data_IF_748489585942
#
_entry.id   IF_748489585942
#
_cell.length_a   1.000
_cell.length_b   1.000
_cell.length_c   1.000
_cell.angle_alpha   90.00
_cell.angle_beta   90.00
_cell.angle_gamma   90.00
#
_symmetry.space_group_name_H-M   'P 1'
#
loop_
_entity.id
_entity.type
_entity.pdbx_description
1 polymer ?
#
# COMPACT_ATOMS: atom_id res chain seq x y z
N UNK A 1 -54.30 11.89 28.37
CA UNK A 1 -53.95 13.07 27.53
C UNK A 1 -52.57 13.58 27.61
N UNK A 2 -52.67 14.17 29.07
CA UNK A 2 -51.68 15.39 29.52
C UNK A 2 -49.93 14.61 29.27
N UNK A 3 -50.29 13.27 30.03
CA UNK A 3 -48.77 12.74 30.02
C UNK A 3 -48.14 12.74 28.39
N UNK A 4 -48.88 11.58 27.54
CA UNK A 4 -48.50 11.65 26.57
C UNK A 4 -48.06 13.24 25.65
N UNK A 5 -48.43 14.10 26.18
CA UNK A 5 -48.32 15.89 25.75
C UNK A 5 -46.84 16.20 25.90
N UNK A 6 -46.83 16.03 26.94
CA UNK A 6 -45.37 16.02 28.19
C UNK A 6 -44.20 15.59 27.54
N UNK A 7 -44.10 14.32 27.34
CA UNK A 7 -43.56 13.29 26.53
C UNK A 7 -43.32 13.90 25.21
N UNK A 8 -43.78 14.17 24.51
CA UNK A 8 -43.63 14.83 22.55
C UNK A 8 -43.21 15.74 22.67
N UNK A 9 -43.47 16.93 23.73
CA UNK A 9 -43.07 18.25 23.76
C UNK A 9 -40.88 17.79 24.08
N UNK A 10 -40.70 17.18 25.30
CA UNK A 10 -39.51 16.46 26.02
C UNK A 10 -38.59 16.09 24.67
N UNK A 11 -39.45 15.38 23.83
CA UNK A 11 -38.59 14.73 22.23
C UNK A 11 -38.08 15.39 21.63
N UNK A 12 -39.14 16.55 20.85
CA UNK A 12 -38.17 17.43 20.03
C UNK A 12 -37.09 18.42 20.66
N UNK A 13 -37.60 18.49 21.93
CA UNK A 13 -36.26 19.02 22.56
C UNK A 13 -34.82 18.53 22.82
N UNK A 14 -35.06 17.17 22.86
CA UNK A 14 -34.14 16.36 22.96
C UNK A 14 -33.19 15.92 21.87
N UNK A 15 -33.73 15.98 20.14
CA UNK A 15 -33.57 16.10 19.03
C UNK A 15 -32.98 17.05 18.51
N UNK A 16 -33.51 18.33 18.97
CA UNK A 16 -33.24 19.61 18.39
C UNK A 16 -31.66 19.96 19.84
N UNK A 17 -31.60 19.38 20.85
CA UNK A 17 -30.77 19.82 21.57
C UNK A 17 -29.18 18.92 21.40
N UNK A 18 -29.48 17.79 20.67
CA UNK A 18 -28.38 16.73 19.97
C UNK A 18 -28.04 17.54 19.14
N UNK A 19 -28.76 17.55 17.77
CA UNK A 19 -28.87 18.03 16.64
C UNK A 19 -27.41 19.50 16.82
N UNK A 20 -28.28 20.43 17.71
CA UNK A 20 -27.53 21.84 18.02
C UNK A 20 -25.93 21.43 18.44
N UNK A 21 -25.80 20.53 19.33
CA UNK A 21 -24.61 20.08 20.01
C UNK A 21 -23.89 19.11 19.08
N UNK A 22 -24.03 18.37 17.33
CA UNK A 22 -23.56 17.95 16.73
C UNK A 22 -23.45 19.18 15.57
N UNK A 23 -24.25 20.24 15.42
CA UNK A 23 -23.83 21.38 14.69
C UNK A 23 -22.51 21.91 15.17
N UNK A 24 -22.45 22.12 16.66
CA UNK A 24 -21.27 22.90 17.57
C UNK A 24 -19.72 21.75 17.33
N UNK A 25 -20.03 20.61 17.07
CA UNK A 25 -18.87 20.02 17.03
C UNK A 25 -18.18 19.56 15.48
N UNK A 26 -19.55 20.42 14.62
CA UNK A 26 -18.76 20.06 13.02
C UNK A 26 -18.59 21.32 12.77
N UNK A 27 -18.59 22.78 13.48
CA UNK A 27 -17.71 24.02 13.08
C UNK A 27 -16.73 24.08 13.49
N UNK A 28 -16.81 23.14 14.75
CA UNK A 28 -14.95 22.96 15.23
C UNK A 28 -14.07 21.95 14.44
N UNK A 29 -14.73 20.92 13.96
CA UNK A 29 -13.70 20.18 12.63
C UNK A 29 -13.89 21.47 11.61
N UNK A 30 -14.65 22.06 10.87
CA UNK A 30 -14.15 22.60 10.01
C UNK A 30 -13.31 23.84 10.13
N UNK A 31 -13.34 24.95 11.61
CA UNK A 31 -12.27 25.26 12.01
C UNK A 31 -10.72 24.50 12.20
N UNK A 32 -10.49 23.66 12.49
CA UNK A 32 -9.58 22.60 12.63
C UNK A 32 -9.06 22.36 10.77
N UNK A 33 -10.17 21.94 10.29
CA UNK A 33 -9.76 21.66 8.40
C UNK A 33 -8.86 23.05 8.07
N UNK A 34 -9.61 24.40 8.45
CA UNK A 34 -8.90 25.88 8.00
C UNK A 34 -7.49 26.22 8.54
N UNK A 35 -7.59 25.70 9.53
CA UNK A 35 -6.42 26.00 10.27
C UNK A 35 -5.33 25.33 9.69
N UNK A 36 -5.42 23.73 9.23
CA UNK A 36 -4.35 22.86 9.06
C UNK A 36 -4.37 23.35 7.73
N UNK A 37 -5.51 23.50 6.56
CA UNK A 37 -4.91 23.97 5.32
C UNK A 37 -4.15 25.20 5.34
N UNK A 38 -4.28 26.26 5.97
CA UNK A 38 -3.19 27.35 5.91
C UNK A 38 -1.65 26.93 6.30
N UNK A 39 -1.37 26.07 6.97
CA UNK A 39 -0.27 25.39 7.40
C UNK A 39 0.57 24.37 7.43
N UNK A 40 -0.73 23.36 6.64
CA UNK A 40 0.02 21.81 6.29
C UNK A 40 1.49 21.92 5.47
N UNK A 41 1.72 22.23 4.24
CA UNK A 41 2.74 22.53 3.00
C UNK A 41 3.71 23.00 3.75
N UNK A 42 3.65 23.96 4.66
CA UNK A 42 5.10 24.65 5.25
C UNK A 42 5.09 23.99 6.76
N UNK A 43 4.65 22.97 6.81
CA UNK A 43 5.21 22.07 7.89
C UNK A 43 5.64 20.62 7.25
N UNK A 44 5.05 20.56 6.34
CA UNK A 44 5.98 19.73 5.49
C UNK A 44 7.44 19.90 4.70
N UNK A 45 7.07 21.01 4.48
CA UNK A 45 8.19 21.66 3.73
C UNK A 45 9.49 21.94 4.83
N UNK A 46 9.10 22.22 6.11
CA UNK A 46 10.53 22.91 6.90
C UNK A 46 10.74 21.38 7.54
N UNK A 47 10.49 20.68 7.57
CA UNK A 47 10.76 19.17 7.79
C UNK A 47 12.04 18.83 7.52
N UNK A 48 13.14 19.20 7.41
CA UNK A 48 14.34 18.71 7.07
C UNK A 48 14.85 17.30 7.08
N UNK A 49 13.75 16.41 7.97
CA UNK A 49 14.32 14.99 8.25
C UNK A 49 13.88 14.00 6.96
N UNK A 50 14.64 13.48 6.35
CA UNK A 50 14.34 12.61 5.05
C UNK A 50 13.59 11.74 5.61
N UNK A 51 12.54 11.10 6.28
CA UNK A 51 11.37 10.17 6.59
C UNK A 51 10.16 11.20 6.99
N UNK A 52 10.43 12.64 7.20
CA UNK A 52 9.16 13.87 7.34
C UNK A 52 8.65 13.36 9.03
N UNK A 53 9.40 12.91 9.92
CA UNK A 53 9.14 12.30 11.17
C UNK A 53 8.15 13.42 11.58
N UNK A 54 8.39 14.37 11.94
CA UNK A 54 8.05 15.54 12.59
C UNK A 54 6.97 16.07 12.10
N UNK A 55 6.53 16.16 10.52
CA UNK A 55 5.68 16.04 10.34
C UNK A 55 4.32 15.02 10.34
N UNK A 56 4.86 13.72 10.25
CA UNK A 56 3.99 12.76 10.15
C UNK A 56 3.64 12.83 11.82
N UNK A 57 4.56 13.30 13.11
CA UNK A 57 3.55 13.39 14.08
C UNK A 57 2.45 14.64 14.35
N UNK A 58 2.60 15.62 13.26
CA UNK A 58 1.48 16.59 13.60
C UNK A 58 0.75 15.95 12.94
N UNK A 59 0.47 15.79 11.62
CA UNK A 59 -0.22 14.64 11.00
C UNK A 59 -1.43 14.15 12.28
N UNK A 60 -0.31 12.82 12.68
CA UNK A 60 -1.17 12.12 13.58
C UNK A 60 -1.71 12.79 14.54
N UNK A 61 -1.20 13.93 15.17
CA UNK A 61 -2.00 14.74 16.07
C UNK A 61 -2.95 15.29 15.72
N UNK A 62 -3.20 16.08 14.74
CA UNK A 62 -4.41 16.37 13.93
C UNK A 62 -5.33 15.08 14.11
N UNK A 63 -4.96 14.47 13.23
CA UNK A 63 -6.23 13.27 12.85
C UNK A 63 -6.82 12.42 14.15
N UNK A 64 -5.91 12.37 15.05
CA UNK A 64 -6.23 12.38 16.89
C UNK A 64 -7.30 13.77 17.03
N UNK A 65 -7.41 14.76 16.78
CA UNK A 65 -8.30 15.67 17.07
C UNK A 65 -9.68 15.29 16.17
N UNK A 66 -9.70 14.98 15.44
CA UNK A 66 -10.58 14.42 14.14
C UNK A 66 -11.50 13.31 14.82
N UNK A 67 -10.56 12.52 15.45
CA UNK A 67 -10.96 11.00 16.25
C UNK A 67 -11.94 11.62 17.58
N UNK A 68 -11.12 12.88 18.10
CA UNK A 68 -11.46 13.13 19.82
C UNK A 68 -12.83 14.09 19.18
N UNK A 69 -13.29 14.61 18.13
CA UNK A 69 -14.52 15.24 18.18
C UNK A 69 -15.59 14.07 17.41
N UNK A 70 -15.31 13.06 17.04
CA UNK A 70 -16.29 11.84 16.83
C UNK A 70 -16.74 11.21 18.08
N UNK A 71 -15.53 10.97 18.78
CA UNK A 71 -15.26 10.33 19.76
C UNK A 71 -16.59 11.06 21.07
N UNK A 72 -16.37 11.97 21.19
CA UNK A 72 -17.50 13.06 21.84
C UNK A 72 -18.52 12.94 21.48
N UNK A 73 -19.17 13.07 20.17
CA UNK A 73 -20.48 12.46 19.78
C UNK A 73 -21.27 11.25 20.02
N UNK A 74 -20.23 10.40 20.08
CA UNK A 74 -20.51 8.93 20.46
C UNK A 74 -20.72 8.99 21.67
N UNK A 75 -19.44 9.22 22.74
CA UNK A 75 -19.68 8.94 23.90
C UNK A 75 -21.18 9.80 24.62
N UNK A 76 -21.36 10.94 23.80
CA UNK A 76 -23.07 11.33 24.49
C UNK A 76 -24.16 10.33 24.14
N UNK A 77 -23.89 10.13 22.55
CA UNK A 77 -25.00 9.51 22.07
C UNK A 77 -25.23 7.73 23.02
N UNK A 78 -24.36 7.52 23.54
CA UNK A 78 -23.82 6.09 24.36
C UNK A 78 -24.24 6.62 26.07
N UNK A 79 -24.29 7.64 26.17
CA UNK A 79 -24.59 7.65 27.48
C UNK A 79 -25.75 8.33 27.96
N UNK A 80 -26.48 9.38 27.10
CA UNK A 80 -27.42 10.04 27.41
C UNK A 80 -28.94 10.24 26.41
N UNK A 81 -28.50 9.35 25.23
CA UNK A 81 -29.35 8.67 24.23
C UNK A 81 -30.09 7.60 24.23
N UNK A 82 -29.08 6.82 23.97
CA UNK A 82 -29.38 5.51 24.02
C UNK A 82 -29.84 4.83 24.96
N UNK A 83 -29.52 4.67 26.42
CA UNK A 83 -30.23 4.49 27.58
C UNK A 83 -31.29 5.13 27.56
N UNK A 84 -32.04 5.85 27.46
CA UNK A 84 -33.82 6.14 27.19
C UNK A 84 -34.43 5.32 26.26
N UNK A 85 -33.69 4.84 24.95
CA UNK A 85 -34.26 3.90 24.04
C UNK A 85 -34.11 2.80 24.80
N UNK A 86 -33.23 2.14 25.35
CA UNK A 86 -33.05 0.47 25.28
C UNK A 86 -34.22 0.16 26.73
N UNK A 87 -34.04 1.06 27.43
CA UNK A 87 -34.97 0.64 28.93
C UNK A 87 -36.80 0.75 28.79
N UNK A 88 -36.81 1.40 27.18
CA UNK A 88 -38.24 1.79 27.34
C UNK A 88 -38.93 0.73 26.18
N UNK A 89 -37.97 -0.09 25.46
CA UNK A 89 -38.44 -1.61 24.62
C UNK A 89 -38.96 -2.34 25.70
N UNK A 90 -38.63 -2.64 26.63
CA UNK A 90 -39.21 -3.76 27.35
C UNK A 90 -40.44 -3.45 28.01
N UNK A 91 -41.12 -2.31 28.12
CA UNK A 91 -42.12 -1.92 29.10
C UNK A 91 -43.43 -1.80 28.49
N UNK A 92 -43.62 -1.64 26.96
CA UNK A 92 -44.43 -0.47 25.84
C UNK A 92 -45.42 -1.27 25.05
N UNK A 93 -46.48 -1.07 24.70
CA UNK A 93 -47.31 -1.59 23.72
C UNK A 93 -47.09 -1.19 22.34
N UNK A 94 -47.22 -2.64 21.94
CA UNK A 94 -46.98 -2.31 20.38
C UNK A 94 -46.54 -1.35 19.61
N UNK A 95 -48.11 -0.60 19.58
CA UNK A 95 -48.06 0.78 18.67
C UNK A 95 -47.20 1.91 19.46
N UNK A 96 -46.72 1.99 20.26
CA UNK A 96 -45.58 3.08 21.19
C UNK A 96 -44.17 2.49 20.99
N UNK A 97 -43.96 1.41 20.79
CA UNK A 97 -42.76 1.00 20.40
C UNK A 97 -42.58 0.68 18.78
N UNK A 98 -42.78 1.67 18.01
CA UNK A 98 -43.05 1.61 16.27
C UNK A 98 -42.38 2.79 16.07
N UNK A 99 -42.72 3.52 16.89
CA UNK A 99 -42.71 5.74 16.97
C UNK A 99 -41.34 5.71 17.56
N UNK A 100 -40.95 4.95 19.38
CA UNK A 100 -39.95 5.21 19.80
C UNK A 100 -38.73 4.46 18.61
N UNK A 101 -38.61 3.57 17.97
CA UNK A 101 -37.99 2.66 17.10
C UNK A 101 -37.63 3.97 16.07
N UNK A 102 -38.51 4.10 15.06
CA UNK A 102 -38.70 5.25 14.31
C UNK A 102 -37.63 6.39 15.00
N UNK A 103 -37.95 7.11 16.13
CA UNK A 103 -36.69 8.48 16.83
C UNK A 103 -35.56 7.69 17.21
N UNK A 104 -35.32 6.59 17.51
CA UNK A 104 -34.17 6.31 18.24
C UNK A 104 -33.25 5.50 16.29
N UNK A 105 -34.18 4.96 15.26
CA UNK A 105 -33.35 5.11 14.07
C UNK A 105 -32.97 6.34 13.58
N UNK A 106 -34.17 7.48 13.73
CA UNK A 106 -33.46 9.09 13.56
C UNK A 106 -31.97 9.23 13.78
N UNK A 107 -31.81 9.19 15.45
CA UNK A 107 -30.63 9.69 16.02
C UNK A 107 -29.60 8.58 15.60
N UNK A 108 -29.51 7.40 15.15
CA UNK A 108 -28.27 7.02 14.66
C UNK A 108 -28.50 7.24 13.32
N UNK A 109 -29.27 7.36 12.59
CA UNK A 109 -28.97 8.12 10.99
C UNK A 109 -27.99 9.63 11.11
N UNK A 110 -28.83 10.45 12.08
CA UNK A 110 -28.02 11.71 12.02
C UNK A 110 -26.91 11.81 12.70
N UNK A 111 -26.22 10.57 13.76
CA UNK A 111 -25.31 10.49 14.53
C UNK A 111 -23.97 10.21 12.85
N UNK A 112 -24.64 8.76 12.57
CA UNK A 112 -23.82 8.40 10.77
C UNK A 112 -23.55 9.28 10.10
N UNK A 113 -24.66 10.08 9.67
CA UNK A 113 -24.66 10.93 8.58
C UNK A 113 -23.52 12.32 9.01
N UNK A 114 -23.62 12.41 10.35
CA UNK A 114 -22.66 13.61 10.92
C UNK A 114 -21.24 13.10 10.96
N UNK A 115 -20.91 12.02 11.36
CA UNK A 115 -19.42 11.36 11.25
C UNK A 115 -18.91 11.30 10.22
N UNK A 116 -19.76 11.00 8.80
CA UNK A 116 -19.63 11.26 7.58
C UNK A 116 -18.93 12.22 7.02
N UNK A 117 -19.32 13.13 7.65
CA UNK A 117 -19.00 14.72 7.14
C UNK A 117 -18.13 15.41 8.17
N UNK A 118 -17.43 14.65 9.10
CA UNK A 118 -16.30 15.08 9.85
C UNK A 118 -15.11 14.29 9.39
N UNK A 119 -15.51 13.30 8.90
CA UNK A 119 -14.43 12.16 8.22
C UNK A 119 -14.13 13.33 6.83
N UNK A 120 -15.33 13.80 6.28
CA UNK A 120 -14.56 14.21 5.05
C UNK A 120 -13.82 15.93 5.18
N UNK A 121 -14.28 16.55 6.24
CA UNK A 121 -13.10 17.39 7.49
C UNK A 121 -12.18 17.03 6.80
N UNK A 122 -11.61 15.98 8.23
CA UNK A 122 -10.55 15.08 7.71
C UNK A 122 -9.57 14.86 6.57
N UNK A 123 -10.49 14.87 5.37
CA UNK A 123 -9.78 14.24 3.93
C UNK A 123 -9.36 15.58 3.04
N UNK A 124 -10.25 16.46 3.70
CA UNK A 124 -10.27 18.21 2.86
C UNK A 124 -9.23 18.82 3.67
N UNK A 125 -8.77 18.55 4.70
CA UNK A 125 -7.54 19.15 5.97
C UNK A 125 -6.26 18.77 5.08
N UNK A 126 -6.24 17.81 4.62
CA UNK A 126 -4.73 17.51 4.12
C UNK A 126 -5.13 17.24 2.30
N UNK A 127 -6.08 17.82 1.89
CA UNK A 127 -6.24 17.44 0.51
C UNK A 127 -5.24 18.12 -0.82
N UNK A 128 -5.06 19.39 -0.61
CA UNK A 128 -3.85 20.36 -0.96
C UNK A 128 -2.45 19.89 -0.73
N UNK A 129 -2.00 19.21 0.66
CA UNK A 129 -1.09 18.23 0.64
C UNK A 129 0.09 17.74 -0.25
N UNK A 130 0.76 18.80 -1.06
CA UNK A 130 1.88 18.05 -1.87
C UNK A 130 2.82 17.72 -0.85
N UNK A 131 2.77 16.17 -1.29
CA UNK A 131 4.09 14.87 -0.59
C UNK A 131 4.59 15.33 -1.60
N UNK A 132 5.96 15.15 -1.61
CA UNK A 132 6.95 14.59 -2.15
C UNK A 132 6.83 13.04 -3.13
N UNK A 133 6.70 12.70 -4.16
CA UNK A 133 6.55 11.41 -4.73
C UNK A 133 7.95 10.51 -4.64
N UNK A 134 7.76 9.54 -4.31
CA UNK A 134 9.36 8.52 -4.37
C UNK A 134 9.85 8.55 -6.18
N UNK A 135 9.54 8.86 -6.90
CA UNK A 135 9.95 9.59 -8.65
C UNK A 135 10.76 10.92 -8.24
N UNK A 136 10.31 11.85 -6.96
CA UNK A 136 11.24 13.35 -7.30
C UNK A 136 12.17 12.37 -5.92
N UNK A 137 12.05 12.01 -5.01
CA UNK A 137 13.52 11.24 -4.65
C UNK A 137 14.17 10.44 -5.01
N UNK A 138 13.72 9.51 -6.04
CA UNK A 138 14.87 8.70 -7.70
C UNK A 138 15.04 9.62 -8.04
N UNK A 139 14.79 10.97 -8.60
CA UNK A 139 15.27 11.32 -9.74
C UNK A 139 16.34 12.77 -8.86
N UNK A 140 16.46 12.70 -7.60
CA UNK A 140 17.32 13.38 -6.51
C UNK A 140 18.54 12.85 -6.60
N UNK A 141 18.17 10.96 -5.91
CA UNK A 141 19.34 9.54 -6.31
C UNK A 141 19.90 10.36 -7.77
N UNK A 142 19.25 10.17 -8.66
CA UNK A 142 20.30 10.39 -9.92
C UNK A 142 20.79 11.36 -10.09
N UNK A 143 20.05 12.45 -10.18
CA UNK A 143 21.11 13.93 -9.80
C UNK A 143 22.20 13.63 -9.09
N UNK A 144 22.06 13.25 -7.97
CA UNK A 144 23.47 13.70 -7.17
C UNK A 144 24.83 12.15 -7.52
N UNK A 145 24.07 11.29 -7.73
CA UNK A 145 24.65 10.65 -8.71
C UNK A 145 25.89 10.99 -9.94
N UNK A 146 24.63 11.88 -10.67
CA UNK A 146 25.31 12.27 -11.69
C UNK A 146 26.36 13.69 -11.47
N UNK A 147 26.32 14.33 -10.46
CA UNK A 147 27.18 15.29 -10.13
C UNK A 147 28.47 14.92 -9.47
N UNK A 148 28.45 13.78 -9.33
CA UNK A 148 29.98 12.75 -8.20
C UNK A 148 30.36 11.88 -9.53
N UNK A 149 29.85 11.43 -10.25
CA UNK A 149 30.22 10.02 -11.54
C UNK A 149 31.89 10.59 -11.90
N UNK A 150 31.96 11.85 -12.35
CA UNK A 150 32.92 12.85 -13.15
C UNK A 150 33.74 13.27 -12.13
N UNK A 151 33.59 13.56 -11.12
CA UNK A 151 34.64 13.82 -9.81
C UNK A 151 35.06 13.12 -8.92
N UNK A 152 35.01 11.33 -9.05
CA UNK A 152 36.12 10.66 -8.75
C UNK A 152 37.58 10.62 -9.20
N UNK A 153 38.37 10.74 -8.64
CA UNK A 153 39.70 10.42 -9.17
C UNK A 153 40.23 9.63 -8.29
N UNK A 154 41.81 9.27 -9.30
CA UNK A 154 42.43 7.79 -8.26
C UNK A 154 43.41 8.86 -7.22
N UNK A 155 43.76 8.25 -6.15
CA UNK A 155 44.46 9.06 -4.73
C UNK A 155 45.67 9.04 -5.10
N UNK A 156 46.09 7.85 -6.28
CA UNK A 156 47.60 7.85 -6.35
C UNK A 156 48.32 8.70 -7.16
N UNK A 157 47.53 8.28 -8.49
CA UNK A 157 48.34 8.51 -9.73
C UNK A 157 47.07 10.16 -10.45
N UNK A 158 46.08 10.20 -9.91
CA UNK A 158 45.29 11.37 -10.14
C UNK A 158 44.74 11.16 -10.94
N UNK A 159 44.58 10.10 -11.51
CA UNK A 159 43.73 9.72 -12.58
C UNK A 159 42.15 9.30 -12.57
N UNK A 160 41.47 10.10 -13.55
CA UNK A 160 40.06 10.20 -13.60
C UNK A 160 39.45 8.08 -13.73
N UNK A 161 38.68 8.52 -12.38
CA UNK A 161 37.86 7.07 -12.39
C UNK A 161 36.60 7.26 -12.87
N UNK A 162 36.41 5.94 -13.80
CA UNK A 162 35.29 6.07 -14.29
C UNK A 162 34.32 5.24 -13.31
N UNK A 163 33.31 5.29 -13.10
CA UNK A 163 31.98 4.29 -12.16
C UNK A 163 30.90 4.18 -13.64
N UNK A 164 31.13 2.28 -13.80
CA UNK A 164 30.21 2.04 -14.94
C UNK A 164 29.01 1.77 -14.45
N UNK A 165 28.45 1.95 -13.44
CA UNK A 165 26.74 1.97 -12.95
C UNK A 165 26.87 2.36 -12.01
N UNK A 166 25.44 3.03 -11.18
CA UNK A 166 25.16 3.20 -9.66
C UNK A 166 25.97 2.71 -8.62
N UNK A 167 26.86 3.14 -7.81
CA UNK A 167 27.23 2.24 -6.93
C UNK A 167 26.24 2.91 -5.67
N UNK A 168 25.48 2.13 -4.89
CA UNK A 168 24.89 2.34 -3.52
C UNK A 168 25.75 2.14 -2.17
N UNK A 169 26.58 1.14 -2.13
CA UNK A 169 27.21 0.63 -1.58
C UNK A 169 28.44 0.76 -1.11
N UNK A 170 29.68 0.90 -0.69
CA UNK A 170 31.16 1.03 -0.67
C UNK A 170 31.84 0.29 -1.74
N UNK A 171 31.82 0.68 -2.93
CA UNK A 171 32.80 -0.19 -3.79
C UNK A 171 34.48 -0.24 -4.04
N UNK A 172 35.24 -0.88 -4.24
CA UNK A 172 36.01 -1.16 -4.58
C UNK A 172 36.40 -0.76 -5.61
N UNK A 173 37.48 0.48 -6.39
CA UNK A 173 37.68 0.64 -7.88
C UNK A 173 39.03 0.59 -8.18
N UNK A 174 39.44 -0.36 -9.01
CA UNK A 174 40.89 -0.49 -9.56
C UNK A 174 40.99 0.72 -10.67
N UNK A 175 41.66 1.29 -10.33
CA UNK A 175 41.99 2.37 -11.27
C UNK A 175 43.46 1.76 -12.24
N UNK A 176 42.42 2.15 -13.87
CA UNK A 176 43.02 1.87 -14.92
C UNK A 176 44.44 1.75 -15.14
N UNK A 177 44.93 2.92 -14.82
CA UNK A 177 46.24 3.58 -14.87
C UNK A 177 47.25 3.08 -14.27
N UNK A 178 46.97 2.94 -12.82
CA UNK A 178 48.66 2.76 -11.90
C UNK A 178 48.07 1.16 -11.04
N UNK A 179 46.75 0.95 -11.30
CA UNK A 179 46.50 -0.59 -10.64
C UNK A 179 45.92 -0.28 -8.91
N UNK A 180 46.04 0.84 -8.74
CA UNK A 180 45.65 1.30 -7.22
C UNK A 180 44.07 0.93 -7.23
N UNK A 181 44.02 0.40 -5.87
CA UNK A 181 42.09 0.19 -5.66
C UNK A 181 42.10 1.50 -4.94
N UNK A 182 41.10 2.38 -5.48
CA UNK A 182 39.63 3.14 -4.50
C UNK A 182 38.95 3.34 -4.37
N UNK A 183 38.33 3.33 -3.06
CA UNK A 183 36.81 3.30 -2.84
C UNK A 183 36.38 4.70 -3.07
N UNK A 184 34.97 3.90 -3.73
CA UNK A 184 33.85 4.99 -3.95
C UNK A 184 33.06 4.71 -2.57
N UNK A 185 32.48 5.93 -1.85
CA UNK A 185 31.50 5.75 -0.82
C UNK A 185 30.31 6.85 -1.23
N UNK A 186 29.16 5.72 -1.37
CA UNK A 186 27.88 6.45 -1.67
C UNK A 186 27.27 7.25 -0.63
N UNK A 187 26.82 8.39 -0.70
CA UNK A 187 26.17 9.23 -0.11
C UNK A 187 24.86 8.65 0.92
N UNK A 188 24.32 8.77 1.66
CA UNK A 188 23.31 8.54 2.76
C UNK A 188 22.57 8.39 1.59
N UNK A 189 21.84 9.23 0.50
CA UNK A 189 20.97 9.26 -0.23
C UNK A 189 20.85 8.17 -1.33
N UNK A 190 22.14 8.17 -1.88
CA UNK A 190 22.99 7.15 -2.94
C UNK A 190 22.43 5.33 -2.34
N UNK A 191 22.74 5.45 -0.63
CA UNK A 191 22.52 4.29 -0.40
C UNK A 191 20.78 3.75 -0.78
N UNK A 192 20.04 5.17 -0.49
CA UNK A 192 18.46 4.24 -0.45
C UNK A 192 18.13 3.83 -1.68
N UNK A 193 19.18 3.91 -3.06
CA UNK A 193 18.42 3.92 -4.54
C UNK A 193 18.01 2.47 -4.76
N UNK A 194 18.28 1.38 -3.97
CA UNK A 194 17.59 0.17 -4.01
C UNK A 194 16.15 0.20 -3.27
N UNK A 195 16.04 1.17 -2.04
CA UNK A 195 14.56 0.88 -1.53
C UNK A 195 13.50 1.76 -2.50
N UNK A 196 14.03 3.08 -2.79
CA UNK A 196 13.36 4.00 -3.31
C UNK A 196 12.80 3.54 -5.06
N UNK A 197 13.99 2.77 -5.69
CA UNK A 197 13.44 1.80 -7.12
C UNK A 197 12.49 1.29 -6.46
N UNK A 198 12.37 -0.13 -5.37
CA UNK A 198 11.75 -1.22 -5.53
C UNK A 198 10.44 -0.09 -5.27
N UNK A 199 9.97 0.46 -4.07
CA UNK A 199 9.07 1.68 -4.02
C UNK A 199 8.06 2.37 -5.10
N UNK A 200 9.46 2.67 -6.34
CA UNK A 200 8.05 3.01 -7.02
C UNK A 200 8.06 2.07 -8.15
N UNK A 201 8.53 0.78 -8.28
CA UNK A 201 8.03 -0.60 -8.98
C UNK A 201 7.00 -0.89 -8.35
N UNK A 202 6.60 -1.26 -6.86
CA UNK A 202 5.69 -1.36 -6.47
C UNK A 202 4.36 -0.28 -6.45
N UNK A 203 4.59 1.51 -6.50
CA UNK A 203 3.64 1.97 -6.68
C UNK A 203 3.50 2.14 -8.16
N UNK A 204 3.91 1.86 -9.35
CA UNK A 204 3.49 1.46 -10.27
C UNK A 204 2.72 0.19 -10.79
N UNK A 205 3.00 -0.68 -9.93
CA UNK A 205 2.22 -1.83 -9.83
C UNK A 205 0.99 -1.99 -8.98
N UNK A 206 0.46 -1.15 -8.20
CA UNK A 206 -0.71 -0.92 -6.95
C UNK A 206 -1.69 -1.44 -7.64
N UNK A 207 -1.48 -0.85 -8.90
CA UNK A 207 -3.31 -1.44 -9.24
C UNK A 207 -3.27 -3.27 -9.61
N UNK A 208 -2.39 -4.19 -10.02
CA UNK A 208 -2.35 -5.55 -10.34
C UNK A 208 -1.96 -5.87 -8.55
N UNK A 209 -1.28 -5.35 -7.47
CA UNK A 209 -1.30 -5.56 -6.34
C UNK A 209 -3.21 -5.76 -6.25
N UNK A 210 -3.83 -4.92 -5.71
CA UNK A 210 -5.30 -4.28 -6.04
C UNK A 210 -6.32 -5.98 -6.12
N UNK A 211 -5.71 -5.91 -7.49
CA UNK A 211 -6.31 -7.35 -7.97
C UNK A 211 -6.08 -8.54 -7.95
N UNK A 212 -4.95 -8.84 -7.30
CA UNK A 212 -4.01 -9.73 -6.74
C UNK A 212 -5.26 -9.85 -5.23
N UNK A 213 -5.03 -8.74 -4.23
CA UNK A 213 -5.56 -8.76 -3.06
C UNK A 213 -7.18 -9.36 -3.51
N UNK A 214 -7.82 -8.39 -4.52
CA UNK A 214 -9.51 -8.98 -4.37
C UNK A 214 -9.58 -10.36 -4.49
N UNK A 215 -8.21 -11.05 -5.57
CA UNK A 215 -8.85 -12.52 -5.62
C UNK A 215 -8.63 -13.30 -4.79
N UNK A 216 -7.55 -12.61 -4.08
CA UNK A 216 -7.15 -14.11 -2.94
C UNK A 216 -8.18 -13.61 -1.72
N UNK A 217 -8.74 -12.83 -1.85
CA UNK A 217 -9.91 -12.02 -0.30
C UNK A 217 -11.01 -12.90 -1.01
N UNK A 218 -11.49 -13.28 -2.19
CA UNK A 218 -12.65 -12.98 -2.65
C UNK A 218 -13.15 -14.94 -2.10
N UNK A 219 -12.50 -15.57 -1.92
CA UNK A 219 -12.96 -17.19 -1.32
C UNK A 219 -13.21 -18.06 -2.41
N UNK A 220 -13.34 -17.28 -3.69
CA UNK A 220 -13.92 -18.94 -5.10
C UNK A 220 -13.10 -19.21 -6.02
N UNK A 221 -11.84 -18.47 -5.89
CA UNK A 221 -10.56 -18.34 -6.85
C UNK A 221 -10.05 -19.78 -6.57
N UNK A 222 -9.64 -20.57 -7.84
CA UNK A 222 -8.56 -21.36 -7.52
C UNK A 222 -7.24 -21.03 -7.01
N UNK A 223 -6.64 -21.85 -6.14
CA UNK A 223 -4.94 -21.71 -6.00
C UNK A 223 -3.75 -21.26 -7.15
N UNK A 224 -4.48 -22.06 -8.54
CA UNK A 224 -3.71 -21.84 -9.97
C UNK A 224 -3.78 -19.82 -10.23
N UNK A 225 -5.31 -19.35 -10.15
CA UNK A 225 -5.64 -18.34 -10.37
C UNK A 225 -4.68 -17.36 -9.51
N UNK A 226 -5.14 -17.75 -7.60
CA UNK A 226 -4.48 -16.97 -7.04
C UNK A 226 -2.82 -16.79 -7.51
N UNK A 227 -1.74 -18.19 -7.42
CA UNK A 227 -0.39 -17.84 -7.58
C UNK A 227 -0.44 -16.98 -9.34
N UNK A 228 -1.34 -17.17 -9.78
CA UNK A 228 -1.35 -16.20 -11.03
C UNK A 228 -0.87 -15.03 -11.03
N UNK A 229 -2.12 -14.37 -10.34
CA UNK A 229 -2.29 -12.87 -9.93
C UNK A 229 -1.05 -12.99 -8.70
N UNK A 230 -0.71 -13.57 -7.96
CA UNK A 230 0.60 -13.20 -7.26
C UNK A 230 1.92 -12.93 -7.99
N UNK A 231 2.39 -13.90 -9.02
CA UNK A 231 3.10 -13.74 -9.89
C UNK A 231 3.60 -12.61 -11.25
N UNK A 232 2.35 -12.24 -11.42
CA UNK A 232 2.07 -10.93 -12.76
C UNK A 232 2.34 -9.74 -11.76
N UNK A 233 2.18 -9.49 -10.51
CA UNK A 233 2.14 -8.61 -9.87
C UNK A 233 3.77 -8.82 -9.71
N UNK A 234 4.24 -9.86 -9.01
CA UNK A 234 5.49 -9.43 -8.39
C UNK A 234 6.62 -9.53 -9.23
N UNK A 235 6.14 -9.93 -10.79
CA UNK A 235 6.91 -10.03 -12.39
C UNK A 235 7.00 -8.89 -12.39
N UNK A 236 6.07 -7.91 -12.26
CA UNK A 236 6.38 -6.66 -13.33
C UNK A 236 7.06 -5.61 -12.18
N UNK A 237 7.30 -5.80 -10.72
CA UNK A 237 7.78 -5.22 -9.68
C UNK A 237 9.11 -5.87 -10.30
N UNK A 238 9.78 -6.54 -10.34
CA UNK A 238 10.77 -6.63 -10.56
C UNK A 238 11.25 -6.08 -12.01
N UNK A 239 10.82 -6.74 -13.33
CA UNK A 239 10.50 -6.10 -14.41
C UNK A 239 10.94 -4.08 -14.32
N UNK A 240 9.90 -3.57 -13.48
CA UNK A 240 10.52 -2.21 -13.88
C UNK A 240 11.30 -2.11 -12.59
N UNK A 241 11.46 -2.57 -11.32
CA UNK A 241 13.10 -2.30 -10.67
C UNK A 241 14.55 -2.78 -11.81
N UNK A 242 14.47 -3.32 -12.68
CA UNK A 242 15.57 -4.16 -13.79
C UNK A 242 15.98 -2.98 -14.77
N UNK A 243 14.41 -2.07 -15.06
CA UNK A 243 14.31 -1.38 -16.10
C UNK A 243 15.01 0.21 -15.52
N UNK A 244 14.91 0.00 -14.22
CA UNK A 244 15.68 1.67 -13.77
C UNK A 244 17.32 1.79 -13.29
N UNK A 245 17.40 0.34 -12.77
CA UNK A 245 18.61 0.15 -12.44
C UNK A 245 19.32 -1.10 -12.63
N UNK A 246 19.63 -1.37 -13.82
CA UNK A 246 20.28 -3.09 -14.55
C UNK A 246 21.01 -3.53 -13.42
N UNK A 247 21.93 -3.02 -12.84
CA UNK A 247 22.91 -3.65 -11.64
C UNK A 247 22.02 -5.00 -10.94
N UNK A 248 21.20 -4.68 -10.41
CA UNK A 248 20.30 -5.01 -9.78
C UNK A 248 19.83 -6.56 -10.17
N UNK A 249 19.92 -6.90 -11.42
CA UNK A 249 18.89 -7.85 -12.45
C UNK A 249 19.48 -9.15 -11.47
N UNK A 250 20.31 -9.48 -11.23
CA UNK A 250 20.24 -11.27 -10.48
C UNK A 250 20.15 -10.79 -9.50
N UNK A 251 20.36 -9.83 -8.11
CA UNK A 251 20.35 -9.77 -7.13
C UNK A 251 18.12 -9.71 -6.93
N UNK A 252 17.91 -9.06 -7.51
CA UNK A 252 16.72 -8.48 -7.30
C UNK A 252 15.59 -9.46 -8.13
N UNK A 253 16.16 -10.93 -9.29
CA UNK A 253 15.87 -12.01 -9.10
C UNK A 253 15.55 -12.66 -8.63
N UNK A 254 16.98 -12.84 -7.51
CA UNK A 254 16.52 -13.62 -6.43
C UNK A 254 15.56 -13.70 -5.29
N UNK A 255 15.94 -12.69 -4.90
CA UNK A 255 14.43 -11.67 -4.48
C UNK A 255 13.25 -12.06 -4.68
N UNK A 256 12.65 -12.02 -6.14
CA UNK A 256 11.95 -11.92 -6.68
C UNK A 256 11.35 -14.00 -6.31
N UNK A 257 12.63 -14.94 -6.72
CA UNK A 257 12.08 -15.80 -6.32
C UNK A 257 11.92 -16.77 -5.03
N UNK A 258 12.49 -16.17 -4.41
CA UNK A 258 12.09 -16.04 -2.13
C UNK A 258 10.99 -15.63 -2.21
N UNK A 259 10.20 -14.40 -2.91
CA UNK A 259 8.98 -14.03 -2.72
C UNK A 259 7.66 -14.97 -3.44
N UNK A 260 7.91 -15.43 -4.07
CA UNK A 260 7.48 -16.58 -4.85
C UNK A 260 7.57 -17.75 -3.90
N UNK A 261 8.17 -17.98 -3.65
CA UNK A 261 8.49 -19.41 -2.46
C UNK A 261 8.00 -18.68 -1.36
N UNK A 262 8.00 -17.72 -0.66
CA UNK A 262 7.45 -17.60 0.71
C UNK A 262 6.05 -17.41 0.23
N UNK A 263 5.72 -17.14 -0.78
CA UNK A 263 4.04 -16.92 -1.12
C UNK A 263 3.48 -18.44 -0.77
N UNK A 264 4.30 -19.22 -1.28
CA UNK A 264 3.74 -20.69 -1.99
C UNK A 264 3.29 -21.47 -0.13
N UNK A 265 4.68 -21.00 0.77
CA UNK A 265 4.85 -21.05 1.77
C UNK A 265 3.67 -20.86 2.97
N UNK A 266 3.34 -19.98 2.56
CA UNK A 266 2.41 -19.25 3.89
C UNK A 266 0.84 -19.40 3.37
N UNK A 267 0.31 -18.88 1.79
CA UNK A 267 -0.76 -19.24 1.34
C UNK A 267 -1.08 -20.77 1.08
N UNK A 268 -0.42 -21.53 0.91
CA UNK A 268 -0.86 -22.98 0.33
C UNK A 268 0.01 -23.88 1.60
N UNK A 269 0.57 -23.44 1.84
CA UNK A 269 1.38 -24.65 3.26
C UNK A 269 2.03 -25.52 2.77
N UNK A 270 2.94 -24.84 1.91
CA UNK A 270 4.01 -25.95 0.84
C UNK A 270 5.18 -25.75 1.16
N UNK A 271 6.29 -26.60 1.58
CA UNK A 271 8.18 -26.28 1.79
C UNK A 271 8.46 -25.26 0.43
N UNK A 272 7.64 -25.75 -0.91
CA UNK A 272 7.79 -25.13 -2.22
C UNK A 272 6.65 -26.25 -3.23
N UNK A 273 6.28 -24.90 -4.11
CA UNK A 273 5.51 -25.68 -5.06
C UNK A 273 5.59 -27.24 -5.72
N UNK A 274 6.45 -27.64 -6.36
CA UNK A 274 6.93 -28.80 -6.63
C UNK A 274 6.58 -29.89 -5.33
N UNK A 275 6.30 -30.06 -4.17
CA UNK A 275 5.77 -30.34 -3.08
C UNK A 275 4.56 -30.74 -3.47
N UNK A 276 4.06 -30.06 -4.47
CA UNK A 276 2.83 -30.25 -4.25
C UNK A 276 2.29 -30.49 -6.15
N UNK A 277 2.62 -31.68 -6.17
CA UNK A 277 2.75 -32.63 -8.24
C UNK A 277 1.62 -32.02 -8.72
N UNK A 278 0.26 -31.98 -8.13
CA UNK A 278 -1.01 -31.73 -9.00
C UNK A 278 -1.38 -30.21 -8.54
N UNK A 279 -0.82 -29.32 -7.96
CA UNK A 279 -1.04 -27.99 -7.67
C UNK A 279 -0.18 -27.69 -8.81
N UNK A 280 1.39 -27.89 -8.69
CA UNK A 280 2.37 -27.43 -9.67
C UNK A 280 1.72 -27.34 -11.23
N UNK A 281 1.72 -29.23 -11.33
CA UNK A 281 1.07 -29.77 -12.94
C UNK A 281 -0.18 -28.09 -13.43
N UNK A 282 -1.20 -28.04 -12.66
CA UNK A 282 -2.39 -27.01 -13.11
C UNK A 282 -1.99 -25.84 -12.75
N UNK A 283 -1.25 -25.47 -12.09
CA UNK A 283 -0.44 -24.30 -12.33
C UNK A 283 0.29 -24.10 -13.86
N UNK A 284 1.04 -25.06 -14.58
CA UNK A 284 2.22 -25.11 -15.47
C UNK A 284 1.22 -25.14 -16.72
N UNK A 285 -0.17 -25.61 -16.70
CA UNK A 285 -1.19 -25.84 -17.47
C UNK A 285 -1.92 -24.42 -17.62
N UNK A 286 -2.38 -23.66 -16.43
CA UNK A 286 -2.79 -22.26 -16.77
C UNK A 286 -1.81 -21.45 -17.24
N UNK A 287 -0.50 -21.22 -16.87
CA UNK A 287 0.45 -20.48 -17.24
C UNK A 287 0.29 -21.38 -18.91
N UNK A 288 0.47 -21.77 -19.65
CA UNK A 288 0.19 -22.48 -20.88
C UNK A 288 -1.20 -22.31 -21.97
N UNK A 289 -2.15 -22.25 -21.26
CA UNK A 289 -3.60 -21.67 -21.54
C UNK A 289 -3.48 -20.02 -21.54
N UNK A 290 -3.03 -19.45 -20.41
CA UNK A 290 -3.13 -17.87 -20.71
C UNK A 290 -2.26 -17.27 -21.50
N UNK A 291 -0.90 -18.33 -22.12
CA UNK A 291 -0.11 -17.36 -23.17
C UNK A 291 -0.83 -17.69 -24.55
N UNK A 292 -1.56 -18.52 -24.74
CA UNK A 292 -2.00 -19.06 -25.71
C UNK A 292 -3.46 -18.14 -26.47
N UNK A 293 -3.80 -17.46 -25.14
CA UNK A 293 -5.67 -16.95 -25.33
C UNK A 293 -5.07 -15.52 -24.87
N UNK A 294 -4.37 -14.80 -24.78
CA UNK A 294 -3.78 -13.01 -24.70
C UNK A 294 -2.26 -12.78 -24.40
N UNK A 295 -2.62 -11.54 -25.39
CA UNK A 295 -1.05 -11.06 -25.25
C UNK A 295 -0.57 -10.91 -23.88
N UNK A 296 0.35 -11.92 -22.78
CA UNK A 296 1.17 -11.14 -22.65
C UNK A 296 2.17 -10.50 -23.15
N UNK A 297 2.39 -9.26 -22.49
CA UNK A 297 3.15 -8.36 -22.87
C UNK A 297 4.92 -8.52 -23.27
N UNK A 298 4.95 -9.95 -22.63
CA UNK A 298 5.98 -10.47 -21.47
C UNK A 298 6.75 -11.59 -22.34
N UNK A 299 7.43 -11.56 -23.17
CA UNK A 299 8.77 -12.13 -22.95
C UNK A 299 9.27 -12.70 -22.11
N UNK A 300 9.55 -11.46 -21.59
CA UNK A 300 10.63 -11.37 -20.29
C UNK A 300 9.84 -12.18 -18.81
N UNK A 301 8.78 -11.78 -18.77
CA UNK A 301 7.78 -12.55 -17.83
C UNK A 301 7.70 -13.73 -17.93
N UNK A 302 7.37 -14.42 -19.40
CA UNK A 302 7.52 -15.85 -19.54
C UNK A 302 8.92 -16.21 -19.37
N UNK A 303 10.18 -15.69 -19.79
CA UNK A 303 11.31 -16.43 -19.44
C UNK A 303 11.50 -16.60 -18.31
N UNK A 304 10.93 -15.62 -17.07
CA UNK A 304 10.84 -14.93 -15.66
C UNK A 304 10.19 -16.60 -15.44
N UNK A 305 9.29 -17.04 -15.70
CA UNK A 305 8.24 -18.37 -15.30
C UNK A 305 8.98 -19.64 -15.47
N UNK A 306 9.52 -19.12 -16.64
CA UNK A 306 10.11 -20.45 -16.90
C UNK A 306 11.61 -20.88 -15.72
N UNK A 307 12.26 -20.11 -15.54
CA UNK A 307 13.28 -19.77 -15.00
C UNK A 307 13.15 -20.14 -13.28
N UNK A 308 11.91 -20.02 -13.10
CA UNK A 308 11.21 -20.17 -11.72
C UNK A 308 11.18 -21.21 -11.71
N UNK A 309 10.13 -22.07 -12.78
CA UNK A 309 9.95 -23.44 -12.59
C UNK A 309 10.76 -24.31 -13.00
N UNK A 310 12.16 -24.09 -13.58
CA UNK A 310 13.48 -24.86 -13.91
C UNK A 310 14.26 -24.88 -11.95
N UNK A 311 14.18 -23.70 -11.50
CA UNK A 311 14.76 -23.88 -9.93
C UNK A 311 14.41 -25.23 -9.33
N UNK A 312 12.53 -25.02 -9.19
CA UNK A 312 12.30 -25.81 -8.05
C UNK A 312 11.92 -26.81 -8.93
N UNK A 313 11.58 -27.11 -9.82
CA UNK A 313 11.31 -28.32 -10.31
C UNK A 313 12.02 -29.05 -10.85
N UNK A 314 13.28 -28.86 -11.15
CA UNK A 314 14.18 -29.94 -12.07
C UNK A 314 14.49 -31.28 -11.04
N UNK A 315 13.78 -32.37 -11.58
CA UNK A 315 14.33 -33.91 -11.27
C UNK A 315 13.49 -34.40 -10.60
N UNK A 316 12.25 -33.60 -9.62
CA UNK A 316 11.18 -33.31 -8.86
C UNK A 316 9.53 -34.32 -9.27
N UNK A 317 9.83 -33.75 -10.74
CA UNK A 317 8.47 -34.19 -11.09
C UNK A 317 8.05 -35.22 -12.54
N UNK A 318 7.78 -35.96 -12.96
CA UNK A 318 7.77 -37.48 -14.00
C UNK A 318 8.02 -36.65 -15.71
N UNK A 319 6.89 -35.52 -15.46
CA UNK A 319 6.85 -34.51 -16.76
C UNK A 319 7.48 -33.05 -16.97
N UNK A 320 7.96 -32.85 -16.49
CA UNK A 320 8.33 -31.76 -16.05
C UNK A 320 9.38 -31.25 -17.42
N UNK A 321 9.74 -31.70 -18.61
CA UNK A 321 10.38 -31.10 -19.48
C UNK A 321 9.40 -31.15 -20.50
N UNK A 322 8.19 -32.00 -20.43
CA UNK A 322 6.89 -31.56 -21.54
C UNK A 322 6.78 -30.32 -21.30
N UNK A 323 6.13 -30.06 -19.66
CA UNK A 323 5.56 -29.08 -19.58
C UNK A 323 6.24 -27.27 -19.84
N UNK A 324 7.52 -27.47 -19.55
CA UNK A 324 8.82 -26.43 -19.69
C UNK A 324 8.96 -26.14 -21.52
N UNK A 325 8.89 -27.52 -22.02
CA UNK A 325 8.82 -27.29 -23.30
C UNK A 325 7.57 -26.86 -24.01
N UNK A 326 6.52 -27.00 -23.17
CA UNK A 326 5.16 -26.66 -24.06
C UNK A 326 5.32 -25.05 -23.63
N UNK A 327 5.60 -24.65 -22.09
CA UNK A 327 5.98 -23.18 -21.97
C UNK A 327 7.10 -22.51 -23.25
N UNK A 328 8.11 -23.24 -23.45
CA UNK A 328 8.86 -22.31 -23.92
C UNK A 328 8.40 -22.44 -25.58
N UNK A 329 7.06 -23.12 -26.36
CA UNK A 329 6.85 -22.50 -27.20
C UNK A 329 6.70 -21.21 -27.86
N UNK A 330 6.89 -20.70 -28.63
CA UNK A 330 6.16 -19.59 -29.44
C UNK A 330 5.04 -19.54 -29.77
N UNK A 331 3.93 -19.08 -29.74
CA UNK A 331 2.48 -18.84 -30.56
C UNK A 331 2.77 -17.18 -31.21
N UNK A 332 2.40 -17.58 -32.59
CA UNK A 332 2.91 -16.55 -33.37
C UNK A 332 1.68 -15.82 -33.65
#
# INVERSE_FOLDING_TARGET
MYLLFTEFYKMNELQQRFSDFLKKLLAKAEELTNEVKMTIQETYDSDADAYKRNFFNFKNGIEGQYKGIIQKAEDVFESQIKPKYLMTFEQSLQSSMQKKKEEFEWFVDLLENWKMKVEKFEELAFKDLKEKSVADDLNEILAEYEKVKDKFFCKNCGGKLELKEYYFISTYITCPFCKTQNIFNPSTKMRELELTVRDLAEEKASDLEKNYETINSAGYFSAKEIFFAYFIYRATVYLEQIAIVPVFTETNKKIFFKELNDFVLYEFELENLASNKRLYEEILEYFSEVQQKANLENRKMKNLAIEYFEKIGNGKISDFEKYISELKKDYY
#
